data_IF_625240269044
#
_entry.id   IF_625240269044
#
_cell.length_a   1.000
_cell.length_b   1.000
_cell.length_c   1.000
_cell.angle_alpha   90.00
_cell.angle_beta   90.00
_cell.angle_gamma   90.00
#
_symmetry.space_group_name_H-M   'P 1'
#
loop_
_entity.id
_entity.type
_entity.pdbx_description
1 polymer ?
#
# COMPACT_ATOMS: atom_id res chain seq x y z
N UNK A 1 23.32 7.06 -16.08
CA UNK A 1 23.56 5.32 -16.03
C UNK A 1 22.11 5.03 -15.79
N UNK A 2 21.41 4.22 -15.90
CA UNK A 2 20.19 3.55 -15.61
C UNK A 2 21.00 3.07 -14.43
N UNK A 3 20.33 3.57 -12.86
CA UNK A 3 20.46 2.79 -12.11
C UNK A 3 19.63 1.81 -11.92
N UNK A 4 19.67 0.71 -11.71
CA UNK A 4 18.33 -0.59 -11.50
C UNK A 4 18.59 -0.82 -9.87
N UNK A 5 16.91 -0.25 -9.84
CA UNK A 5 16.03 -0.33 -8.42
C UNK A 5 15.23 -1.80 -7.91
N UNK A 6 15.29 -2.43 -7.39
CA UNK A 6 14.38 -3.56 -6.80
C UNK A 6 13.65 -2.99 -5.85
N UNK A 7 12.51 -3.29 -5.21
CA UNK A 7 11.56 -3.02 -4.21
C UNK A 7 12.48 -3.72 -3.15
N UNK A 8 12.95 -4.65 -3.26
CA UNK A 8 13.95 -5.59 -2.47
C UNK A 8 15.13 -4.81 -1.76
N UNK A 9 15.81 -4.20 -3.01
CA UNK A 9 16.86 -3.12 -2.20
C UNK A 9 16.57 -1.97 -1.48
N UNK A 10 15.28 -1.46 -2.12
CA UNK A 10 14.68 -0.06 -0.81
C UNK A 10 13.60 -0.84 0.25
N UNK A 11 13.29 -2.31 0.74
CA UNK A 11 12.70 -2.46 1.58
C UNK A 11 13.23 -2.61 3.18
N UNK A 12 12.86 -2.28 4.01
CA UNK A 12 13.56 -2.46 5.01
C UNK A 12 12.98 -3.85 5.75
N UNK A 13 11.68 -4.01 5.87
CA UNK A 13 10.66 -4.60 6.46
C UNK A 13 9.85 -5.08 5.93
N UNK A 14 9.04 -6.34 6.00
CA UNK A 14 7.97 -6.91 5.12
C UNK A 14 7.10 -7.85 6.20
N UNK A 15 5.79 -7.42 6.56
CA UNK A 15 5.08 -8.04 7.62
C UNK A 15 3.42 -8.65 7.04
N UNK A 16 2.88 -9.89 7.23
CA UNK A 16 1.60 -9.81 7.48
C UNK A 16 0.95 -9.74 8.57
N UNK A 17 0.08 -8.89 8.24
CA UNK A 17 -0.91 -8.58 9.77
C UNK A 17 -2.36 -9.02 9.06
N UNK A 18 -3.19 -9.44 10.26
CA UNK A 18 -4.76 -9.57 10.51
C UNK A 18 -5.47 -8.02 10.30
N UNK A 19 -5.69 -7.75 9.69
CA UNK A 19 -6.48 -6.55 9.80
C UNK A 19 -8.10 -6.41 9.58
N UNK A 20 -8.95 -6.62 10.34
CA UNK A 20 -10.18 -7.01 10.20
C UNK A 20 -11.12 -5.75 9.61
N UNK A 21 -10.27 -4.73 9.94
CA UNK A 21 -11.65 -3.32 9.74
C UNK A 21 -10.96 -2.73 8.16
N UNK A 22 -12.20 -2.60 7.55
CA UNK A 22 -11.78 -1.64 5.90
C UNK A 22 -11.52 -0.42 5.86
N UNK A 23 -11.58 0.16 6.66
CA UNK A 23 -11.88 2.19 6.71
C UNK A 23 -10.93 2.25 7.62
N UNK A 24 -10.33 1.43 9.01
CA UNK A 24 -9.76 1.61 9.91
C UNK A 24 -8.19 0.47 10.03
N UNK A 25 -7.63 0.92 10.67
CA UNK A 25 -6.26 -0.25 10.94
C UNK A 25 -6.49 -0.29 12.56
N UNK A 26 -6.04 -1.70 13.10
CA UNK A 26 -5.61 -1.88 14.08
C UNK A 26 -4.42 -1.70 15.01
N UNK A 27 -3.43 -1.27 13.72
CA UNK A 27 -2.18 -0.52 14.04
C UNK A 27 -1.98 1.10 14.23
N UNK A 28 -1.91 1.28 15.49
CA UNK A 28 -1.97 2.73 15.87
C UNK A 28 -0.86 3.63 15.44
N UNK A 29 0.34 3.25 14.75
CA UNK A 29 0.92 4.11 14.51
C UNK A 29 0.37 4.46 12.80
N UNK A 30 -0.35 3.94 12.19
CA UNK A 30 -0.81 3.76 11.25
C UNK A 30 -1.85 4.50 10.57
N UNK A 31 -2.77 4.77 11.93
CA UNK A 31 -4.18 5.06 11.54
C UNK A 31 -3.90 6.44 11.55
N UNK A 32 -3.29 7.83 11.24
CA UNK A 32 -3.25 8.96 10.51
C UNK A 32 -3.52 8.58 9.84
N UNK A 33 -2.46 8.31 8.68
CA UNK A 33 -2.54 8.60 7.37
C UNK A 33 -3.70 7.36 6.35
N UNK A 34 -3.93 6.23 7.15
CA UNK A 34 -5.26 5.24 6.74
C UNK A 34 -6.48 6.44 7.39
N UNK A 35 -6.75 7.10 8.07
CA UNK A 35 -7.54 8.32 8.16
C UNK A 35 -7.73 9.01 7.31
N UNK A 36 -6.57 9.66 6.72
CA UNK A 36 -6.23 10.71 6.12
C UNK A 36 -6.68 10.38 4.39
N UNK A 37 -5.99 9.22 4.71
CA UNK A 37 -6.43 8.28 2.92
C UNK A 37 -7.86 8.16 2.89
N UNK A 38 -8.96 7.85 3.82
CA UNK A 38 -10.30 7.80 4.22
C UNK A 38 -11.13 8.94 3.78
N UNK A 39 -10.27 10.20 4.15
CA UNK A 39 -10.67 11.36 4.48
C UNK A 39 -11.41 12.28 3.32
N UNK A 40 -10.76 11.71 1.68
CA UNK A 40 -11.26 11.84 1.07
C UNK A 40 -12.28 11.40 0.18
N UNK A 41 -13.50 10.89 -0.38
CA UNK A 41 -14.08 10.09 -0.59
C UNK A 41 -14.03 10.13 -2.00
N UNK A 42 -13.44 8.49 -2.70
CA UNK A 42 -13.30 8.03 -3.78
C UNK A 42 -14.50 6.76 -3.92
N UNK A 43 -15.64 7.23 -4.62
CA UNK A 43 -16.25 6.31 -5.21
C UNK A 43 -16.14 4.71 -6.04
N UNK A 44 -14.91 4.73 -6.30
CA UNK A 44 -14.15 3.31 -7.39
C UNK A 44 -13.21 3.02 -6.05
N UNK A 45 -12.81 3.43 -5.07
CA UNK A 45 -12.84 2.93 -3.45
C UNK A 45 -14.23 2.27 -2.63
N UNK A 46 -14.92 3.21 -2.41
CA UNK A 46 -15.52 2.84 -1.87
C UNK A 46 -16.54 1.54 -1.92
N UNK A 47 -16.84 1.74 -3.41
CA UNK A 47 -17.51 0.47 -3.98
C UNK A 47 -16.45 -0.88 -4.10
N UNK A 48 -15.40 -0.76 -3.81
CA UNK A 48 -14.36 -1.97 -3.56
C UNK A 48 -14.62 -2.47 -2.32
N UNK A 49 -14.61 -1.89 -1.31
CA UNK A 49 -14.40 -1.66 -0.23
C UNK A 49 -14.66 -3.22 0.68
N UNK A 50 -15.75 -3.53 0.51
CA UNK A 50 -16.57 -4.71 0.69
C UNK A 50 -16.22 -5.88 0.32
N UNK A 51 -15.27 -5.92 -0.75
CA UNK A 51 -14.27 -7.27 -1.54
C UNK A 51 -13.28 -7.00 -0.78
N UNK A 52 -12.31 -6.18 0.69
CA UNK A 52 -11.46 -6.43 1.00
C UNK A 52 -11.25 -7.57 2.16
N UNK A 53 -9.77 -8.03 1.92
CA UNK A 53 -9.45 -9.36 2.72
C UNK A 53 -9.25 -8.93 3.94
N UNK A 54 -9.44 -9.62 5.33
CA UNK A 54 -8.70 -9.01 6.17
C UNK A 54 -7.29 -9.22 6.45
N UNK A 55 -6.51 -9.82 5.36
CA UNK A 55 -4.97 -9.72 5.25
C UNK A 55 -4.38 -8.55 4.31
N UNK A 56 -3.99 -7.86 5.51
CA UNK A 56 -2.36 -7.19 5.43
C UNK A 56 -1.04 -7.06 4.86
N UNK A 57 -0.38 -6.66 3.74
CA UNK A 57 0.83 -6.98 3.26
C UNK A 57 0.94 -5.57 4.15
N UNK A 58 2.39 -5.09 4.82
CA UNK A 58 2.55 -4.07 5.29
C UNK A 58 4.06 -4.02 4.88
N UNK A 59 4.86 -3.07 4.02
CA UNK A 59 6.16 -2.94 3.22
C UNK A 59 6.57 -1.63 3.93
N UNK A 60 8.14 -1.40 5.06
CA UNK A 60 8.27 -0.51 5.39
C UNK A 60 9.44 -0.01 4.27
N UNK A 61 9.96 0.67 3.79
CA UNK A 61 11.00 1.04 3.11
C UNK A 61 12.11 2.06 3.80
N UNK A 62 13.34 2.04 3.13
CA UNK A 62 14.47 2.89 3.66
C UNK A 62 14.36 4.32 3.36
N UNK A 63 14.04 5.25 3.97
CA UNK A 63 14.49 6.77 3.37
C UNK A 63 15.82 7.03 2.72
N UNK A 64 16.54 6.51 3.25
CA UNK A 64 18.04 6.94 2.93
C UNK A 64 18.18 6.14 1.24
N UNK A 65 17.52 5.12 1.22
CA UNK A 65 17.77 4.19 -0.08
C UNK A 65 16.62 5.34 -0.95
N UNK A 66 15.59 5.62 -0.57
CA UNK A 66 14.38 5.74 -1.76
C UNK A 66 14.79 7.49 -2.33
N UNK A 67 15.85 8.25 -1.14
CA UNK A 67 15.95 9.47 -1.69
C UNK A 67 17.44 9.46 -2.08
N UNK A 68 18.67 8.68 -1.97
CA UNK A 68 19.07 8.09 -2.88
C UNK A 68 19.46 7.60 -4.17
N UNK A 69 18.16 7.03 -4.72
CA UNK A 69 17.29 6.85 -5.97
C UNK A 69 16.37 7.67 -6.33
N UNK A 70 15.73 9.16 -5.54
CA UNK A 70 15.25 10.14 -6.05
C UNK A 70 13.67 9.35 -6.23
N UNK A 71 13.16 8.65 -5.23
CA UNK A 71 12.02 8.09 -5.23
C UNK A 71 11.16 8.76 -4.34
N UNK A 72 9.68 8.54 -5.21
CA UNK A 72 8.54 8.66 -4.08
C UNK A 72 7.86 7.69 -3.89
N UNK A 73 7.32 7.71 -2.43
CA UNK A 73 6.20 7.15 -2.27
C UNK A 73 5.33 6.69 -2.72
N UNK A 74 4.54 7.53 -3.72
CA UNK A 74 3.66 7.45 -4.61
C UNK A 74 3.83 6.61 -5.92
N UNK A 75 5.42 7.42 -6.54
CA UNK A 75 5.96 6.42 -7.57
C UNK A 75 5.88 5.17 -7.31
N UNK A 76 6.36 4.30 -5.68
CA UNK A 76 6.83 3.04 -6.24
C UNK A 76 5.40 2.29 -5.56
N UNK A 77 4.13 3.13 -4.66
CA UNK A 77 3.44 2.75 -4.73
C UNK A 77 2.39 2.63 -6.09
N UNK A 78 2.43 3.04 -7.26
CA UNK A 78 1.99 2.67 -8.36
C UNK A 78 2.56 2.05 -9.24
N UNK A 79 3.79 1.78 -8.71
CA UNK A 79 4.22 0.42 -9.83
C UNK A 79 3.78 -0.83 -9.15
N UNK A 80 4.09 -0.91 -7.83
CA UNK A 80 3.30 -1.89 -6.92
C UNK A 80 1.77 -1.97 -8.03
N UNK A 81 0.97 -1.14 -7.57
CA UNK A 81 -0.21 -1.14 -8.31
C UNK A 81 -0.27 -1.83 -9.83
N UNK A 82 0.08 -1.21 -10.23
CA UNK A 82 1.02 -1.65 -11.86
C UNK A 82 1.05 -3.14 -12.48
N UNK A 83 1.89 -3.31 -11.57
CA UNK A 83 2.69 -4.81 -11.57
C UNK A 83 1.68 -5.81 -11.00
N UNK A 84 0.23 -5.79 -10.57
CA UNK A 84 -0.60 -7.00 -9.96
C UNK A 84 -2.00 -6.54 -11.09
N UNK A 85 -1.68 -6.27 -12.61
CA UNK A 85 -3.02 -6.97 -13.33
C UNK A 85 -4.22 -7.04 -13.28
N UNK A 86 -4.14 -8.54 -12.39
CA UNK A 86 -4.70 -9.41 -12.53
C UNK A 86 -5.37 -9.77 -11.20
N UNK A 87 -5.10 -9.10 -9.63
CA UNK A 87 -5.14 -8.95 -8.87
C UNK A 87 -6.03 -7.43 -8.07
N UNK A 88 -7.22 -7.49 -7.88
CA UNK A 88 -7.67 -6.48 -7.36
C UNK A 88 -7.11 -5.79 -5.93
N UNK A 89 -5.75 -5.34 -6.26
CA UNK A 89 -4.66 -4.88 -4.54
C UNK A 89 -4.96 -3.08 -4.63
N UNK A 90 -5.62 -3.11 -3.45
CA UNK A 90 -5.68 -2.09 -3.19
C UNK A 90 -4.46 -1.30 -1.94
N UNK A 91 -3.44 -0.41 -2.84
CA UNK A 91 -2.02 -0.01 -2.54
C UNK A 91 -2.21 1.62 -1.76
N UNK A 92 -2.31 1.74 -0.57
CA UNK A 92 -2.36 2.67 0.34
C UNK A 92 -0.83 3.18 0.97
N UNK A 93 -0.47 4.40 0.73
CA UNK A 93 0.92 4.51 1.46
C UNK A 93 0.88 5.95 2.05
N UNK A 94 2.06 5.89 2.68
CA UNK A 94 2.26 7.19 3.96
C UNK A 94 2.95 8.31 2.93
N UNK A 95 2.71 9.58 3.24
CA UNK A 95 3.79 10.49 2.71
C UNK A 95 4.92 10.53 2.76
N UNK A 96 6.08 10.87 1.99
CA UNK A 96 7.29 11.41 1.94
C UNK A 96 8.14 11.39 3.06
N UNK A 97 7.32 12.71 3.58
CA UNK A 97 7.64 13.03 4.65
C UNK A 97 7.85 12.37 6.54
N UNK A 98 6.77 11.32 6.06
CA UNK A 98 6.52 10.40 7.48
C UNK A 98 7.64 10.23 8.19
N UNK A 99 7.85 9.59 9.33
CA UNK A 99 8.48 9.12 10.34
C UNK A 99 9.08 7.57 9.71
N UNK A 100 8.02 7.02 9.54
CA UNK A 100 8.19 5.63 8.68
C UNK A 100 7.17 5.48 7.09
N UNK A 101 8.37 5.32 6.09
CA UNK A 101 7.70 5.15 4.48
C UNK A 101 6.92 3.65 4.86
N UNK A 102 5.59 3.70 5.01
CA UNK A 102 4.57 2.50 4.93
C UNK A 102 3.86 2.51 3.56
N UNK A 103 4.25 1.16 3.35
CA UNK A 103 2.77 0.91 2.46
C UNK A 103 2.06 0.21 2.43
N UNK A 104 0.84 -0.20 2.51
CA UNK A 104 -0.54 -1.11 2.85
C UNK A 104 -0.96 -1.82 1.67
N UNK A 105 -0.90 -3.19 1.42
CA UNK A 105 -1.31 -3.35 0.01
C UNK A 105 -2.39 -4.58 0.53
N UNK A 106 -3.93 -4.48 0.51
CA UNK A 106 -4.56 -5.22 0.72
C UNK A 106 -4.74 -5.81 -0.52
N UNK A 107 -5.40 -7.31 -0.15
CA UNK A 107 -5.94 -8.10 -1.20
C UNK A 107 -7.60 -7.85 -1.20
N UNK A 108 -8.37 -7.50 -2.54
CA UNK A 108 -9.55 -7.61 -2.64
C UNK A 108 -9.91 -8.90 -3.19
N UNK A 109 -11.15 -9.68 -2.46
CA UNK A 109 -11.55 -11.05 -3.14
C UNK A 109 -12.14 -10.63 -4.41
N UNK A 110 -11.34 -11.45 -5.25
CA UNK A 110 -11.68 -11.30 -6.93
C UNK A 110 -13.09 -11.56 -7.08
N UNK A 111 -14.25 -10.57 -7.15
CA UNK A 111 -15.47 -10.57 -7.65
C UNK A 111 -15.75 -10.36 -9.04
N UNK A 112 -15.64 -11.76 -10.00
CA UNK A 112 -16.01 -12.09 -11.24
C UNK A 112 -14.91 -13.57 -11.53
N UNK A 113 -15.58 -14.35 -10.73
CA UNK A 113 -14.97 -15.61 -11.25
C UNK A 113 -16.89 -15.64 -12.22
N UNK A 114 -16.75 -15.15 -13.41
CA UNK A 114 -17.69 -15.44 -14.54
C UNK A 114 -17.27 -16.00 -15.41
N UNK A 115 -16.82 -17.69 -15.36
CA UNK A 115 -16.86 -18.47 -16.40
C UNK A 115 -18.10 -17.74 -17.97
#
# INVERSE_FOLDING_TARGET
>A
ELAYVSLHTVTTAMEIQYDPDSSSTIIEEDSVFIESFFAIPDEEIESKLHLQLPWLLCLELNHAKMIDHKLTMAYVASCIAESFKTADVLVIQSEDNSKKLIIHCHVLSGGDEDD
#
